data_IF_060272785284
#
_entry.id   IF_060272785284
#
_cell.length_a   1.000
_cell.length_b   1.000
_cell.length_c   1.000
_cell.angle_alpha   90.00
_cell.angle_beta   90.00
_cell.angle_gamma   90.00
#
_symmetry.space_group_name_H-M   'P 1'
#
loop_
_entity.id
_entity.type
_entity.pdbx_description
1 polymer ?
#
# COMPACT_ATOMS: atom_id res chain seq x y z
N UNK A 1 -5.03 15.65 11.48
CA UNK A 1 -6.44 15.11 10.57
C UNK A 1 -6.42 13.96 10.98
N UNK A 2 -7.89 13.73 11.67
CA UNK A 2 -8.32 11.88 11.81
C UNK A 2 -9.95 11.64 10.63
N UNK A 3 -9.35 10.35 10.08
CA UNK A 3 -10.43 9.88 9.84
C UNK A 3 -10.86 8.55 10.58
N UNK A 4 -12.14 7.67 9.64
CA UNK A 4 -12.39 6.69 10.34
C UNK A 4 -11.64 5.57 10.29
N UNK A 5 -10.49 5.63 9.32
CA UNK A 5 -9.70 4.92 8.65
C UNK A 5 -7.98 5.23 8.96
N UNK A 6 -7.93 6.82 8.45
CA UNK A 6 -6.54 7.11 9.05
C UNK A 6 -6.38 7.91 10.24
N UNK A 7 -5.00 8.00 10.67
CA UNK A 7 -4.68 9.46 11.11
C UNK A 7 -3.52 9.85 10.44
N UNK A 8 -2.85 11.15 10.50
CA UNK A 8 -2.34 12.05 9.95
C UNK A 8 -1.04 12.67 11.06
N UNK A 9 0.02 12.11 10.82
CA UNK A 9 0.46 13.29 11.72
C UNK A 9 2.16 13.97 10.85
N UNK A 10 2.67 15.41 11.37
CA UNK A 10 3.30 15.85 10.51
C UNK A 10 4.26 15.90 11.15
N UNK A 11 6.07 15.69 11.00
CA UNK A 11 6.87 15.99 11.84
C UNK A 11 7.74 15.97 11.08
N UNK A 12 9.13 17.18 11.28
CA UNK A 12 9.66 17.77 10.42
C UNK A 12 9.75 17.77 9.08
N UNK A 13 8.73 18.25 8.55
CA UNK A 13 8.35 17.85 7.21
C UNK A 13 7.95 16.34 6.08
N UNK A 14 8.14 15.29 7.25
CA UNK A 14 7.50 14.12 6.89
C UNK A 14 6.05 13.93 7.04
N UNK A 15 5.10 13.68 6.41
CA UNK A 15 3.77 13.21 6.97
C UNK A 15 3.74 11.64 7.37
N UNK A 16 3.22 11.21 8.36
CA UNK A 16 2.99 9.90 8.50
C UNK A 16 1.65 9.68 8.55
N UNK A 17 1.11 8.51 7.52
CA UNK A 17 -0.34 7.76 7.41
C UNK A 17 -0.41 7.15 7.84
N UNK A 18 -0.94 6.86 9.21
CA UNK A 18 -1.79 5.67 10.05
C UNK A 18 -2.78 5.44 9.63
N UNK A 19 -2.88 4.10 8.90
CA UNK A 19 -3.79 3.20 9.06
C UNK A 19 -4.33 2.40 10.26
N UNK A 20 -5.13 3.17 10.29
CA UNK A 20 -6.00 2.57 11.99
C UNK A 20 -7.22 2.35 11.98
N UNK A 21 -8.22 1.58 11.36
CA UNK A 21 -9.65 1.13 11.32
C UNK A 21 -10.24 1.27 12.59
N UNK A 22 -11.07 2.33 13.26
CA UNK A 22 -11.56 2.31 14.31
C UNK A 22 -12.72 1.37 14.45
N UNK A 23 -12.90 0.44 13.47
CA UNK A 23 -14.35 -0.37 13.84
C UNK A 23 -14.16 -1.88 13.24
N UNK A 24 -12.91 -2.18 12.73
CA UNK A 24 -12.19 -3.38 12.08
C UNK A 24 -11.30 -3.72 13.40
N UNK A 25 -10.85 -4.78 13.65
CA UNK A 25 -9.56 -5.70 13.92
C UNK A 25 -8.42 -5.37 13.33
N UNK A 26 -9.11 -5.44 11.96
CA UNK A 26 -7.80 -5.53 11.01
C UNK A 26 -8.04 -4.41 9.65
N UNK A 27 -6.87 -3.72 9.11
CA UNK A 27 -7.27 -2.88 8.02
C UNK A 27 -7.91 -3.20 6.65
N UNK A 28 -8.74 -3.29 6.31
CA UNK A 28 -9.53 -3.73 5.51
C UNK A 28 -10.30 -2.46 4.44
N UNK A 29 -10.12 -2.77 3.02
CA UNK A 29 -10.62 -1.12 2.72
C UNK A 29 -12.02 -1.64 2.18
N UNK A 30 -12.73 -0.75 2.48
CA UNK A 30 -14.54 -0.97 1.61
C UNK A 30 -14.61 0.43 1.06
N UNK A 31 -15.61 0.54 0.79
CA UNK A 31 -15.60 1.37 -0.90
C UNK A 31 -16.40 2.92 -0.18
N UNK A 32 -16.94 2.81 1.27
CA UNK A 32 -17.04 3.78 1.79
C UNK A 32 -15.97 4.85 2.42
N UNK A 33 -15.26 4.44 2.35
CA UNK A 33 -13.11 4.31 2.83
C UNK A 33 -12.76 5.15 1.54
N UNK A 34 -12.95 5.10 0.44
CA UNK A 34 -12.28 5.84 -0.51
C UNK A 34 -12.20 7.12 -0.58
N UNK A 35 -13.29 8.08 0.29
CA UNK A 35 -13.49 9.47 0.10
C UNK A 35 -11.99 9.40 1.53
N UNK A 36 -11.90 8.93 2.35
CA UNK A 36 -10.80 8.95 3.77
C UNK A 36 -9.71 9.29 2.66
N UNK A 37 -9.23 8.11 1.46
CA UNK A 37 -8.33 8.35 1.13
C UNK A 37 -7.93 9.27 0.28
N UNK A 38 -8.47 10.15 -0.72
CA UNK A 38 -8.74 10.98 -1.13
C UNK A 38 -8.19 11.98 -0.38
N UNK A 39 -8.77 12.33 0.64
CA UNK A 39 -8.88 13.34 1.88
C UNK A 39 -7.27 13.24 2.15
N UNK A 40 -7.08 12.22 2.84
CA UNK A 40 -5.80 12.31 2.98
C UNK A 40 -4.48 12.49 2.38
N UNK A 41 -4.53 11.73 0.88
CA UNK A 41 -3.30 11.71 0.39
C UNK A 41 -3.55 13.44 -0.26
N UNK A 42 -4.44 14.14 -0.71
CA UNK A 42 -4.40 15.55 -0.99
C UNK A 42 -4.56 16.62 0.03
N UNK A 43 -4.24 16.41 1.27
CA UNK A 43 -4.29 16.63 2.39
C UNK A 43 -2.26 17.05 2.36
N UNK A 44 -1.64 16.00 2.17
CA UNK A 44 -0.59 15.57 2.11
C UNK A 44 0.26 16.68 0.40
N UNK A 45 -0.38 16.35 -0.56
CA UNK A 45 0.11 16.71 -1.30
C UNK A 45 -0.22 18.16 -2.05
N UNK A 46 -1.13 19.20 -0.84
CA UNK A 46 -1.50 20.70 -1.15
C UNK A 46 -0.58 21.00 0.26
N UNK A 47 -0.05 20.47 1.18
CA UNK A 47 0.05 20.73 2.42
C UNK A 47 1.97 21.31 2.27
N UNK A 48 2.19 22.57 2.16
CA UNK A 48 3.62 23.25 1.92
C UNK A 48 4.39 22.59 3.04
N UNK A 49 4.16 22.46 4.07
CA UNK A 49 5.11 22.04 5.25
C UNK A 49 5.51 20.60 5.00
N UNK A 50 4.54 19.53 4.07
CA UNK A 50 5.29 18.58 4.20
C UNK A 50 6.21 18.01 2.99
N UNK A 51 7.52 17.91 2.83
CA UNK A 51 8.34 16.65 2.01
C UNK A 51 7.79 15.49 0.92
N UNK A 52 7.50 15.12 2.15
CA UNK A 52 6.87 13.57 1.40
C UNK A 52 6.47 12.30 2.44
N UNK A 53 5.60 11.69 2.08
CA UNK A 53 4.65 11.15 3.55
C UNK A 53 5.37 9.41 3.26
N UNK A 54 5.25 8.80 4.94
CA UNK A 54 5.23 7.01 4.90
C UNK A 54 3.86 6.74 5.40
N UNK A 55 3.18 5.53 4.72
CA UNK A 55 1.98 5.10 4.89
C UNK A 55 2.65 4.09 5.74
N UNK A 56 2.22 3.69 7.25
CA UNK A 56 1.53 2.61 8.09
C UNK A 56 0.69 2.46 8.46
N UNK A 57 1.00 0.96 8.90
CA UNK A 57 -0.28 0.71 9.81
C UNK A 57 -0.04 0.94 11.48
N UNK A 58 -1.38 1.43 12.20
CA UNK A 58 -1.43 1.52 13.63
C UNK A 58 -1.64 -0.17 14.39
N UNK A 59 -1.59 -0.92 13.26
CA UNK A 59 -2.52 -2.32 13.60
C UNK A 59 -1.20 -3.60 13.30
N UNK A 60 -1.47 -4.47 13.93
CA UNK A 60 -0.73 -5.96 13.87
C UNK A 60 -0.12 -6.00 12.21
N UNK A 61 -1.21 -5.66 11.55
CA UNK A 61 -0.80 -6.03 9.98
C UNK A 61 -1.09 -4.48 9.28
N UNK A 62 -0.45 -4.79 8.12
CA UNK A 62 -0.60 -3.70 7.29
C UNK A 62 -1.94 -3.47 6.23
N UNK A 63 -2.27 -4.16 5.45
CA UNK A 63 -3.84 -3.93 5.36
C UNK A 63 -4.29 -5.19 4.61
N UNK A 64 -5.28 -5.98 5.11
CA UNK A 64 -6.20 -7.30 4.73
C UNK A 64 -6.44 -7.58 3.37
N UNK A 65 -6.33 -6.44 2.50
CA UNK A 65 -7.30 -6.62 1.63
C UNK A 65 -8.59 -5.19 1.77
N UNK A 66 -9.04 -5.50 0.09
CA UNK A 66 -10.26 -4.91 0.07
C UNK A 66 -11.70 -5.88 0.81
N UNK A 67 -12.68 -4.77 1.52
CA UNK A 67 -14.25 -5.91 1.80
C UNK A 67 -14.65 -6.48 0.82
N UNK A 68 -14.40 -8.06 0.80
CA UNK A 68 -14.64 -9.16 -0.06
C UNK A 68 -16.15 -9.32 0.05
N UNK A 69 -16.73 -8.66 1.47
CA UNK A 69 -18.34 -8.67 1.58
C UNK A 69 -19.03 -7.86 0.76
N UNK A 70 -18.51 -6.63 0.63
CA UNK A 70 -19.10 -5.51 -0.08
C UNK A 70 -19.49 -6.05 -1.31
N UNK A 71 -18.71 -6.96 -1.86
CA UNK A 71 -19.29 -7.96 -3.73
C UNK A 71 -19.92 -8.62 -3.32
N UNK A 72 -20.67 -9.41 -2.57
CA UNK A 72 -21.82 -10.21 -2.20
C UNK A 72 -22.96 -9.69 -2.93
N UNK A 73 -24.00 -10.30 -3.81
CA UNK A 73 -25.35 -9.70 -4.48
C UNK A 73 -25.03 -8.90 -5.15
N UNK A 74 -24.11 -8.36 -5.97
CA UNK A 74 -23.76 -7.39 -7.16
C UNK A 74 -23.93 -8.08 -8.15
N UNK A 75 -24.96 -7.17 -9.28
CA UNK A 75 -24.77 -7.49 -10.77
C UNK A 75 -23.22 -7.74 -11.54
N UNK A 76 -23.21 -7.99 -12.51
CA UNK A 76 -21.75 -7.55 -13.48
C UNK A 76 -22.06 -6.07 -13.95
N UNK A 77 -21.11 -5.54 -13.73
CA UNK A 77 -20.73 -3.84 -14.23
C UNK A 77 -21.01 -2.91 -12.68
N UNK A 78 -21.61 -3.26 -11.47
CA UNK A 78 -22.45 -2.67 -10.30
C UNK A 78 -20.29 -2.15 -9.75
N UNK A 79 -20.01 -3.14 -10.03
CA UNK A 79 -18.07 -2.58 -9.51
C UNK A 79 -17.61 -1.68 -9.97
N UNK A 80 -17.50 -1.32 -11.87
CA UNK A 80 -16.99 -0.53 -12.41
C UNK A 80 -16.63 0.61 -11.76
N UNK A 81 -17.71 1.49 -11.29
CA UNK A 81 -17.44 2.83 -10.90
C UNK A 81 -16.73 2.79 -9.67
N UNK A 82 -16.24 2.18 -8.79
CA UNK A 82 -15.77 1.66 -7.68
C UNK A 82 -14.58 1.29 -8.17
N UNK A 83 -14.25 0.49 -8.81
CA UNK A 83 -12.95 -0.13 -9.11
C UNK A 83 -12.18 1.13 -10.15
N UNK A 84 -12.62 1.79 -10.95
CA UNK A 84 -12.16 3.46 -11.76
C UNK A 84 -11.81 4.18 -10.75
N UNK A 85 -12.51 4.40 -9.70
CA UNK A 85 -11.92 5.73 -8.72
C UNK A 85 -10.92 5.21 -8.02
N UNK A 86 -10.78 3.68 -7.33
CA UNK A 86 -9.80 2.74 -6.66
C UNK A 86 -8.52 3.62 -8.05
N UNK A 87 -8.51 3.20 -9.15
CA UNK A 87 -7.18 3.01 -10.36
C UNK A 87 -7.15 4.70 -10.16
N UNK A 88 -8.16 5.49 -10.57
CA UNK A 88 -8.17 7.18 -10.14
C UNK A 88 -7.45 7.62 -8.93
N UNK A 89 -7.50 7.47 -7.96
CA UNK A 89 -6.22 7.23 -6.61
C UNK A 89 -5.50 6.78 -6.36
N UNK A 90 -5.19 5.25 -6.86
CA UNK A 90 -3.57 4.76 -7.29
C UNK A 90 -2.87 5.38 -8.16
N UNK A 91 -3.63 5.90 -9.21
CA UNK A 91 -2.94 6.82 -10.07
C UNK A 91 -2.26 8.11 -9.32
N UNK A 92 -3.48 8.48 -8.97
CA UNK A 92 -2.51 10.08 -8.30
C UNK A 92 -1.50 10.09 -6.99
N UNK A 93 -1.47 8.41 -6.69
CA UNK A 93 -0.55 8.50 -5.42
C UNK A 93 0.83 8.35 -6.10
N UNK A 94 0.85 7.45 -7.37
CA UNK A 94 1.98 7.24 -8.34
C UNK A 94 2.28 8.57 -9.10
N UNK A 95 1.72 9.41 -9.67
CA UNK A 95 2.06 10.79 -10.00
C UNK A 95 1.77 11.76 -9.00
N UNK A 96 2.05 11.62 -7.62
CA UNK A 96 2.62 12.49 -6.50
C UNK A 96 3.72 13.03 -6.94
N UNK A 97 3.70 14.32 -6.52
CA UNK A 97 5.82 14.86 -6.65
C UNK A 97 6.07 14.93 -5.56
N UNK A 98 5.17 14.44 -4.80
CA UNK A 98 6.12 13.93 -3.04
C UNK A 98 5.97 12.92 -2.74
N UNK A 99 7.22 12.53 -2.49
CA UNK A 99 7.40 11.01 -2.13
C UNK A 99 6.66 10.23 -0.91
N UNK A 100 6.38 8.79 -1.35
CA UNK A 100 5.36 8.16 -0.66
C UNK A 100 6.06 7.30 -0.55
N UNK A 101 6.10 6.52 1.03
CA UNK A 101 6.89 5.26 0.85
C UNK A 101 5.99 4.11 1.62
N UNK A 102 5.84 3.31 1.24
CA UNK A 102 4.63 2.47 2.26
C UNK A 102 5.91 1.49 3.33
N UNK A 103 5.25 1.45 4.57
CA UNK A 103 6.41 0.94 5.50
C UNK A 103 5.37 -0.20 6.18
N UNK A 104 5.73 -1.78 5.81
CA UNK A 104 5.06 -2.79 5.68
C UNK A 104 5.63 -3.94 7.00
N UNK A 105 4.74 -4.16 7.66
CA UNK A 105 4.32 -4.83 8.85
C UNK A 105 2.95 -6.32 8.38
N UNK A 106 3.63 -7.10 8.94
CA UNK A 106 2.49 -8.17 9.00
C UNK A 106 1.82 -8.66 7.71
N UNK A 107 0.63 -8.69 7.80
CA UNK A 107 -0.21 -9.26 6.72
C UNK A 107 -0.21 -7.98 5.50
N UNK A 108 -0.26 -8.16 4.22
CA UNK A 108 -0.05 -7.06 3.44
C UNK A 108 -0.35 -7.95 2.00
N UNK A 109 -2.06 -7.52 1.59
CA UNK A 109 -2.60 -8.91 0.94
C UNK A 109 -3.57 -7.67 -0.57
N UNK A 110 -3.58 -8.54 -1.37
CA UNK A 110 -4.94 -7.84 -2.29
C UNK A 110 -4.55 -6.05 -2.54
N UNK A 111 -5.48 -5.52 -2.64
CA UNK A 111 -5.30 -3.83 -2.70
C UNK A 111 -4.51 -3.11 -1.59
N UNK A 112 -3.59 -4.05 -0.40
CA UNK A 112 -2.56 -3.62 0.32
C UNK A 112 -1.36 -3.71 -0.54
N UNK A 113 -1.13 -4.50 -1.67
CA UNK A 113 0.27 -4.83 -1.94
C UNK A 113 -0.14 -3.87 -3.21
N UNK A 114 -1.51 -3.81 -3.99
CA UNK A 114 -1.54 -2.89 -5.11
C UNK A 114 -1.28 -1.41 -4.78
N UNK A 115 -1.95 -0.86 -3.48
CA UNK A 115 -1.45 0.30 -2.77
C UNK A 115 -0.49 0.64 -2.59
N UNK A 116 0.36 -0.55 -2.15
CA UNK A 116 2.02 -0.22 -1.64
C UNK A 116 2.90 -0.26 -3.52
N UNK A 117 2.18 -0.89 -4.12
CA UNK A 117 2.56 -0.95 -5.99
C UNK A 117 2.64 0.88 -6.07
N UNK A 118 1.94 1.08 -6.22
CA UNK A 118 1.45 3.02 -6.10
C UNK A 118 2.39 3.45 -5.12
N UNK A 119 3.26 3.17 -4.30
CA UNK A 119 4.28 4.67 -3.70
C UNK A 119 5.19 4.54 -4.29
N UNK A 120 6.21 4.92 -4.04
CA UNK A 120 7.55 5.66 -4.62
C UNK A 120 8.40 4.15 -4.14
N UNK A 121 8.44 3.98 -2.93
CA UNK A 121 9.57 2.80 -2.46
C UNK A 121 8.49 2.10 -1.19
N UNK A 122 9.14 0.74 -1.31
CA UNK A 122 8.63 -0.25 0.11
C UNK A 122 9.25 -0.68 0.91
N UNK A 123 9.35 -0.30 2.24
CA UNK A 123 10.26 -1.12 3.05
C UNK A 123 9.49 -2.17 4.07
N UNK A 124 9.76 -3.54 4.45
CA UNK A 124 9.46 -4.20 5.14
C UNK A 124 9.97 -4.69 6.40
N UNK A 125 8.95 -5.15 7.76
CA UNK A 125 9.84 -5.97 8.68
C UNK A 125 10.31 -7.63 7.77
N UNK A 126 11.50 -7.77 8.61
CA UNK A 126 12.06 -8.83 8.63
C UNK A 126 11.60 -9.98 9.49
N UNK A 127 9.87 -9.47 9.95
CA UNK A 127 9.50 -10.12 11.04
C UNK A 127 8.56 -11.89 10.11
N UNK A 128 8.79 -13.15 11.05
CA UNK A 128 8.57 -13.99 10.12
C UNK A 128 6.61 -13.88 9.65
N UNK A 129 6.19 -13.06 10.40
CA UNK A 129 4.49 -13.07 10.50
C UNK A 129 4.38 -12.00 8.81
N UNK A 130 5.43 -11.22 8.39
CA UNK A 130 5.06 -10.25 7.53
C UNK A 130 5.17 -11.11 6.45
N UNK A 131 4.16 -10.81 5.06
CA UNK A 131 4.02 -11.16 3.91
C UNK A 131 3.03 -10.99 3.10
N UNK A 132 3.20 -10.67 1.71
CA UNK A 132 2.92 -9.86 0.77
C UNK A 132 2.36 -10.91 -0.30
N UNK A 133 0.76 -10.92 -0.61
CA UNK A 133 0.26 -11.20 -1.76
C UNK A 133 -0.87 -11.14 -2.30
N UNK A 134 -0.89 -11.31 -3.26
CA UNK A 134 -1.92 -11.32 -4.63
C UNK A 134 -2.86 -12.42 -4.32
N UNK A 135 -3.83 -12.67 -3.19
CA UNK A 135 -4.54 -14.18 -3.34
C UNK A 135 -5.55 -13.86 -4.21
N UNK A 136 -6.47 -12.79 -4.84
CA UNK A 136 -7.53 -12.97 -5.72
C UNK A 136 -7.62 -14.11 -6.48
N UNK A 137 -7.10 -14.70 -7.25
CA UNK A 137 -7.05 -16.29 -7.90
C UNK A 137 -7.61 -16.57 -6.87
N UNK A 138 -7.68 -17.05 -5.76
CA UNK A 138 -8.28 -18.13 -4.56
C UNK A 138 -9.81 -17.70 -4.21
N UNK A 139 -10.31 -16.35 -4.73
CA UNK A 139 -11.56 -16.46 -4.94
C UNK A 139 -12.24 -15.79 -6.34
N UNK A 140 -11.46 -16.39 -7.09
CA UNK A 140 -12.18 -16.55 -8.61
C UNK A 140 -11.91 -15.21 -8.85
N UNK A 141 -11.11 -14.06 -8.60
CA UNK A 141 -10.92 -12.78 -8.65
C UNK A 141 -9.58 -12.20 -9.73
N UNK A 142 -9.33 -11.44 -10.04
CA UNK A 142 -7.95 -10.22 -10.36
C UNK A 142 -7.93 -9.06 -9.68
N UNK A 143 -6.40 -9.21 -9.62
CA UNK A 143 -6.25 -8.07 -8.93
C UNK A 143 -6.98 -6.84 -9.25
N UNK A 144 -7.84 -6.14 -8.52
CA UNK A 144 -8.66 -5.13 -9.28
C UNK A 144 -8.15 -3.90 -8.93
N UNK A 145 -7.14 -3.04 -8.38
CA UNK A 145 -6.54 -1.72 -7.94
C UNK A 145 -5.30 -1.93 -8.69
N UNK A 146 -4.78 -2.80 -9.83
CA UNK A 146 -3.77 -2.30 -11.08
C UNK A 146 -2.66 -3.06 -10.72
N UNK A 147 -2.72 -3.58 -9.77
CA UNK A 147 -1.46 -4.83 -9.45
C UNK A 147 -1.21 -5.75 -10.64
N UNK A 148 -1.96 -6.12 -11.36
CA UNK A 148 -1.66 -6.39 -13.27
C UNK A 148 -0.74 -5.51 -13.75
N UNK A 149 -0.99 -4.27 -13.81
CA UNK A 149 -0.29 -3.72 -14.18
C UNK A 149 1.32 -2.93 -13.60
N UNK A 150 1.21 -3.05 -12.20
CA UNK A 150 2.24 -2.62 -11.48
C UNK A 150 3.58 -3.74 -11.07
N UNK A 151 2.92 -4.64 -10.83
CA UNK A 151 3.64 -5.59 -10.18
C UNK A 151 4.81 -6.10 -11.30
N UNK A 152 4.30 -6.83 -12.54
CA UNK A 152 5.00 -6.64 -13.73
C UNK A 152 5.95 -5.52 -14.16
N UNK A 153 6.15 -5.01 -13.99
CA UNK A 153 6.97 -3.15 -14.42
C UNK A 153 7.88 -3.42 -13.12
N UNK A 154 8.05 -4.17 -11.81
CA UNK A 154 8.29 -4.19 -11.09
C UNK A 154 9.71 -5.06 -10.46
N UNK A 155 8.76 -6.09 -11.10
CA UNK A 155 9.38 -7.60 -10.29
C UNK A 155 9.40 -8.53 -11.56
N UNK A 156 9.01 -7.90 -13.04
CA UNK A 156 9.35 -8.80 -13.95
C UNK A 156 8.15 -9.65 -14.32
N UNK A 157 8.12 -9.98 -15.48
CA UNK A 157 6.85 -11.29 -15.92
C UNK A 157 6.45 -12.60 -15.19
N UNK A 158 7.41 -12.96 -15.41
CA UNK A 158 7.91 -14.27 -14.50
C UNK A 158 7.71 -14.63 -12.41
N UNK A 159 7.46 -13.40 -11.78
CA UNK A 159 7.51 -13.33 -10.63
C UNK A 159 6.43 -12.80 -10.31
N UNK A 160 5.38 -11.71 -11.63
CA UNK A 160 4.15 -11.04 -11.30
C UNK A 160 3.38 -12.36 -11.57
N UNK A 161 3.54 -13.06 -12.62
CA UNK A 161 2.42 -14.35 -13.11
C UNK A 161 2.50 -15.36 -11.68
N UNK A 162 3.79 -15.70 -11.04
CA UNK A 162 3.62 -16.57 -10.13
C UNK A 162 2.77 -16.07 -9.01
N UNK A 163 3.25 -14.99 -8.87
CA UNK A 163 2.56 -14.64 -7.35
C UNK A 163 0.68 -14.14 -8.00
N UNK A 164 0.12 -13.39 -8.71
CA UNK A 164 -1.00 -13.32 -9.41
C UNK A 164 -1.74 -14.77 -9.50
N UNK A 165 -1.18 -15.92 -10.07
CA UNK A 165 -1.83 -17.07 -10.79
C UNK A 165 -1.98 -18.01 -9.72
N UNK A 166 -0.99 -17.72 -8.39
CA UNK A 166 -0.87 -18.57 -7.26
C UNK A 166 -1.17 -18.18 -5.82
N UNK A 167 -1.46 -17.00 -5.72
CA UNK A 167 -1.87 -16.39 -4.80
C UNK A 167 -0.86 -16.40 -3.23
N UNK A 168 0.50 -16.78 -3.56
CA UNK A 168 0.99 -17.39 -2.80
C UNK A 168 1.46 -16.59 -1.64
N UNK A 169 2.08 -16.36 -0.47
CA UNK A 169 2.51 -15.37 -0.07
C UNK A 169 4.12 -15.24 -0.22
N UNK A 170 4.50 -14.18 -0.58
CA UNK A 170 6.00 -13.37 -0.44
C UNK A 170 6.57 -13.02 0.37
N UNK A 171 7.78 -13.49 0.98
CA UNK A 171 8.11 -13.26 2.79
C UNK A 171 9.18 -12.26 2.60
N UNK A 172 9.87 -11.78 3.74
CA UNK A 172 10.63 -10.16 3.59
C UNK A 172 11.87 -10.18 2.70
N UNK A 173 12.67 -11.54 2.67
CA UNK A 173 13.87 -11.67 2.26
C UNK A 173 13.51 -12.13 0.66
N UNK A 174 12.38 -13.10 0.32
CA UNK A 174 12.25 -13.01 -0.95
C UNK A 174 11.63 -11.85 -1.46
N UNK A 175 10.77 -11.23 -0.89
CA UNK A 175 10.39 -9.51 -1.54
C UNK A 175 11.38 -9.11 -2.11
N UNK A 176 12.35 -8.84 -1.26
CA UNK A 176 13.65 -7.74 -1.50
C UNK A 176 14.29 -8.83 -2.58
N UNK A 177 14.83 -10.19 -2.88
CA UNK A 177 15.25 -10.70 -3.55
C UNK A 177 14.48 -10.27 -5.17
N UNK A 178 13.11 -10.35 -4.99
CA UNK A 178 12.69 -10.05 -6.58
C UNK A 178 12.20 -8.56 -6.48
N UNK A 179 12.68 -7.88 -5.75
CA UNK A 179 12.69 -6.33 -6.32
C UNK A 179 10.84 -6.06 -5.37
N UNK A 180 10.16 -6.76 -4.97
CA UNK A 180 8.84 -6.30 -4.51
C UNK A 180 9.28 -5.03 -3.37
N UNK A 181 9.71 -5.43 -2.85
CA UNK A 181 10.47 -4.10 -1.86
C UNK A 181 11.86 -3.95 -1.70
N UNK A 182 11.99 -2.62 -1.31
CA UNK A 182 13.41 -1.49 -1.91
C UNK A 182 14.51 -1.95 -0.13
N UNK A 183 13.54 -1.94 0.98
CA UNK A 183 14.60 -2.53 2.54
C UNK A 183 13.53 -3.40 3.02
N UNK A 184 14.37 -4.04 3.80
CA UNK A 184 14.11 -5.07 4.81
C UNK A 184 14.75 -4.94 6.15
N UNK A 185 13.63 -4.40 7.25
CA UNK A 185 14.53 -4.24 8.46
C UNK A 185 14.14 -4.31 9.54
N UNK A 186 14.58 -4.65 10.45
CA UNK A 186 13.64 -4.52 12.09
C UNK A 186 12.69 -4.39 12.41
N UNK A 187 11.47 -4.46 13.19
CA UNK A 187 10.53 -3.81 13.09
C UNK A 187 10.89 -2.72 14.15
N UNK A 188 10.93 -2.69 14.83
CA UNK A 188 11.54 -0.64 15.55
C UNK A 188 12.43 -0.05 14.62
N UNK A 189 12.97 -0.71 13.67
CA UNK A 189 13.36 0.49 12.53
C UNK A 189 12.39 0.60 11.33
N UNK A 190 11.38 0.33 11.39
CA UNK A 190 10.77 0.33 10.41
C UNK A 190 10.43 1.87 9.61
N UNK A 191 9.54 2.54 10.76
CA UNK A 191 9.12 3.61 10.54
C UNK A 191 10.20 4.93 10.21
N UNK A 192 11.67 4.71 11.18
CA UNK A 192 12.87 5.61 10.41
C UNK A 192 13.44 5.13 9.19
N UNK A 193 13.72 4.13 8.85
CA UNK A 193 14.04 3.20 7.73
C UNK A 193 13.25 4.06 6.60
N UNK A 194 11.67 4.20 6.72
CA UNK A 194 10.84 4.48 5.67
C UNK A 194 10.59 6.18 5.47
N UNK A 195 11.11 6.91 6.64
CA UNK A 195 11.32 8.69 6.57
C UNK A 195 12.65 8.47 5.86
N UNK A 196 13.77 7.78 6.29
CA UNK A 196 14.78 8.31 5.65
C UNK A 196 14.77 8.21 3.92
N UNK A 197 13.79 7.26 3.68
CA UNK A 197 13.68 6.92 2.07
C UNK A 197 13.25 7.80 1.63
N UNK A 198 11.81 8.43 2.27
CA UNK A 198 11.64 9.69 1.88
C UNK A 198 12.34 11.02 1.98
N UNK A 199 13.18 11.14 2.36
CA UNK A 199 14.52 12.05 2.40
C UNK A 199 15.23 11.62 1.11
N UNK A 200 15.75 10.42 1.16
CA UNK A 200 16.59 10.26 -0.05
C UNK A 200 16.04 10.45 -1.21
N UNK A 201 14.66 10.34 -1.35
CA UNK A 201 13.51 10.07 -2.68
C UNK A 201 14.13 12.05 -2.89
N UNK A 202 13.48 12.56 -2.22
CA UNK A 202 13.30 14.19 -2.18
C UNK A 202 14.84 14.79 -2.54
N UNK A 203 15.69 14.51 -2.25
CA UNK A 203 17.38 14.67 -2.52
C UNK A 203 17.32 14.07 -3.79
N UNK A 204 16.67 13.53 -4.43
CA UNK A 204 17.42 12.77 -5.61
C UNK A 204 18.49 11.57 -5.39
N UNK A 205 18.80 11.08 -3.79
CA UNK A 205 19.53 10.42 -3.79
C UNK A 205 19.52 8.70 -3.52
N UNK A 206 18.17 8.62 -3.82
CA UNK A 206 17.84 7.33 -3.50
C UNK A 206 17.95 6.36 -4.82
N UNK A 207 18.58 5.04 -4.86
CA UNK A 207 19.20 4.43 -5.58
C UNK A 207 18.09 2.90 -5.10
N UNK A 208 17.51 2.53 -6.70
CA UNK A 208 16.73 1.39 -6.56
C UNK A 208 17.42 0.09 -6.92
#
# INVERSE_FOLDING_TARGET
MKTDLFRLEIEKGIATIWIDSQKDKMNIVSPSLIGDFENVFEEVANNKDVIGAVLISGKKDFIAGADIKSFKGNKVGDFQPFSRKGHELLQKIEDSKKPIVSAIHGTCYGLGVELSLACNARVCTNDSKTKLALPEVKLGLLPGGGGTQRLPRLVGLQASLDMMLTGKNIFPFKAKKIGLVDEVVHHSKLLKAAKKIVLDIADNNFKR
#
